data_IF_640772645692
#
_entry.id   IF_640772645692
#
_cell.length_a   1.000
_cell.length_b   1.000
_cell.length_c   1.000
_cell.angle_alpha   90.00
_cell.angle_beta   90.00
_cell.angle_gamma   90.00
#
_symmetry.space_group_name_H-M   'P 1'
#
loop_
_entity.id
_entity.type
_entity.pdbx_description
1 polymer ?
#
# COMPACT_ATOMS: atom_id res chain seq x y z
N UNK A 1 -48.69 11.42 -6.69
CA UNK A 1 -47.72 10.33 -7.11
C UNK A 1 -47.01 10.60 -7.88
N UNK A 2 -45.22 11.17 -8.15
CA UNK A 2 -44.41 11.08 -7.98
C UNK A 2 -43.22 11.15 -8.71
N UNK A 3 -42.53 12.20 -8.30
CA UNK A 3 -41.22 12.43 -9.28
C UNK A 3 -40.09 10.96 -9.27
N UNK A 4 -39.01 11.14 -10.29
CA UNK A 4 -37.80 11.41 -10.24
C UNK A 4 -37.16 10.29 -11.77
N UNK A 5 -36.91 10.86 -12.54
CA UNK A 5 -35.42 11.41 -12.61
C UNK A 5 -34.36 10.75 -13.11
N UNK A 6 -33.67 11.07 -14.81
CA UNK A 6 -32.26 10.90 -14.78
C UNK A 6 -31.91 9.13 -15.98
N UNK A 7 -31.88 9.62 -17.31
CA UNK A 7 -30.99 9.69 -18.02
C UNK A 7 -29.82 8.61 -18.11
N UNK A 8 -30.15 7.79 -19.07
CA UNK A 8 -29.27 6.62 -19.68
C UNK A 8 -27.85 7.00 -19.37
N UNK A 9 -26.71 6.31 -18.43
CA UNK A 9 -25.16 6.60 -18.11
C UNK A 9 -24.86 5.92 -19.52
N UNK A 10 -24.51 6.86 -20.05
CA UNK A 10 -23.07 6.61 -21.48
C UNK A 10 -22.59 5.37 -21.15
N UNK A 11 -22.59 4.21 -21.93
CA UNK A 11 -21.92 3.20 -21.84
C UNK A 11 -20.32 3.18 -22.39
N UNK A 12 -19.48 3.31 -21.53
CA UNK A 12 -18.05 3.48 -21.69
C UNK A 12 -17.59 2.51 -21.80
N UNK A 13 -17.07 1.45 -23.07
CA UNK A 13 -16.52 0.84 -23.59
C UNK A 13 -14.99 0.20 -22.75
N UNK A 14 -15.46 -1.05 -22.56
CA UNK A 14 -14.25 -2.01 -22.70
C UNK A 14 -13.28 -1.84 -21.27
N UNK A 15 -13.48 -2.72 -20.20
CA UNK A 15 -12.67 -2.59 -19.02
C UNK A 15 -11.43 -3.51 -19.31
N UNK A 16 -11.38 -4.04 -19.92
CA UNK A 16 -10.20 -5.38 -20.53
C UNK A 16 -8.33 -4.50 -20.50
N UNK A 17 -8.89 -2.99 -21.04
CA UNK A 17 -7.72 -2.05 -21.45
C UNK A 17 -6.61 -1.64 -20.43
N UNK A 18 -7.54 -1.12 -19.22
CA UNK A 18 -7.19 -0.49 -18.44
C UNK A 18 -6.32 -1.31 -16.95
N UNK A 19 -6.64 -2.73 -17.16
CA UNK A 19 -5.81 -3.79 -16.04
C UNK A 19 -4.40 -4.37 -16.82
N UNK A 20 -4.26 -3.71 -17.77
CA UNK A 20 -3.21 -4.47 -18.31
C UNK A 20 -2.09 -3.25 -18.24
N UNK A 21 -2.21 -2.09 -18.73
CA UNK A 21 -1.56 -0.74 -18.71
C UNK A 21 -1.64 -0.33 -17.02
N UNK A 22 -2.62 -0.79 -15.96
CA UNK A 22 -2.03 -0.81 -14.59
C UNK A 22 -1.02 -1.58 -13.95
N UNK A 23 -1.19 -2.95 -14.75
CA UNK A 23 -0.19 -3.90 -14.62
C UNK A 23 1.14 -3.12 -14.59
N UNK A 24 1.21 -2.90 -16.18
CA UNK A 24 2.87 -2.52 -16.67
C UNK A 24 3.22 -1.53 -16.39
N UNK A 25 2.72 -0.37 -15.46
CA UNK A 25 3.19 0.81 -15.06
C UNK A 25 3.35 0.20 -13.44
N UNK A 26 2.35 -0.54 -12.95
CA UNK A 26 2.83 -0.88 -11.70
C UNK A 26 4.18 -1.88 -11.89
N UNK A 27 4.43 -2.52 -12.42
CA UNK A 27 5.82 -3.13 -12.45
C UNK A 27 7.01 -2.34 -12.94
N UNK A 28 6.99 -2.07 -13.53
CA UNK A 28 7.94 -1.19 -13.87
C UNK A 28 8.89 0.23 -13.24
N UNK A 29 7.81 0.85 -12.68
CA UNK A 29 9.09 2.18 -12.22
C UNK A 29 8.58 3.50 -10.85
N UNK A 30 7.74 2.57 -10.16
CA UNK A 30 7.90 2.79 -8.76
C UNK A 30 7.14 3.00 -7.29
N UNK A 31 7.84 1.99 -6.90
CA UNK A 31 7.64 1.76 -5.36
C UNK A 31 8.05 1.58 -4.05
N UNK A 32 9.59 2.45 -4.24
CA UNK A 32 10.75 2.12 -3.65
C UNK A 32 10.42 3.61 -2.33
N UNK A 33 9.83 4.60 -2.64
CA UNK A 33 9.41 5.57 -2.03
C UNK A 33 8.23 5.61 -0.76
N UNK A 34 7.42 4.36 -1.25
CA UNK A 34 6.16 4.00 -0.46
C UNK A 34 6.70 2.78 0.22
N UNK A 35 7.37 2.03 -0.35
CA UNK A 35 7.89 1.29 0.31
C UNK A 35 8.67 1.29 1.92
N UNK A 36 9.75 1.97 0.99
CA UNK A 36 10.53 3.17 2.35
C UNK A 36 9.89 3.57 3.03
N UNK A 37 8.60 4.28 2.87
CA UNK A 37 8.24 5.45 4.62
C UNK A 37 7.22 3.80 5.24
N UNK A 38 7.00 2.96 4.48
CA UNK A 38 6.12 2.28 4.97
C UNK A 38 7.06 1.52 6.58
N UNK A 39 8.24 1.08 5.47
CA UNK A 39 9.68 0.55 6.62
C UNK A 39 10.33 1.93 7.35
N UNK A 40 10.00 2.78 7.55
CA UNK A 40 10.15 3.50 8.35
C UNK A 40 9.58 3.37 9.28
N UNK A 41 8.40 3.95 9.34
CA UNK A 41 7.30 3.83 10.24
C UNK A 41 7.19 2.93 10.46
N UNK A 42 6.91 1.62 10.24
CA UNK A 42 7.42 0.36 11.28
C UNK A 42 8.50 -0.15 12.01
N UNK A 43 9.59 0.71 11.38
CA UNK A 43 11.24 0.61 12.21
C UNK A 43 10.86 1.46 13.55
N UNK A 44 10.20 2.66 13.44
CA UNK A 44 10.30 3.69 14.01
C UNK A 44 9.19 3.41 15.25
N UNK A 45 8.13 2.66 14.85
CA UNK A 45 6.80 2.22 16.01
C UNK A 45 7.42 1.39 16.81
N UNK A 46 6.86 1.95 18.30
CA UNK A 46 6.72 0.83 19.49
C UNK A 46 6.28 -0.63 19.34
N UNK A 47 5.16 -0.07 18.45
CA UNK A 47 4.24 -1.55 18.55
C UNK A 47 3.65 -1.64 17.24
N UNK A 48 2.93 -3.03 16.52
CA UNK A 48 2.60 -3.03 15.17
C UNK A 48 1.35 -2.27 14.78
N UNK A 49 1.44 -2.00 13.45
CA UNK A 49 0.64 -0.89 13.27
C UNK A 49 -0.25 -1.58 11.94
N UNK A 50 -1.28 -0.63 11.97
CA UNK A 50 -2.45 -1.03 10.41
C UNK A 50 -2.37 -0.37 9.77
N UNK A 51 -2.84 -0.88 8.28
CA UNK A 51 -2.74 -0.10 6.98
C UNK A 51 -3.09 1.93 7.10
N UNK A 52 -4.41 1.62 7.95
CA UNK A 52 -5.14 2.83 8.02
C UNK A 52 -4.64 3.66 8.41
N UNK A 53 -4.09 3.14 9.90
CA UNK A 53 -2.78 4.16 10.85
C UNK A 53 -1.75 4.48 10.47
N UNK A 54 -1.41 3.93 9.33
CA UNK A 54 -0.27 4.06 8.59
C UNK A 54 -0.25 5.19 7.83
N UNK A 55 -1.21 5.17 7.11
CA UNK A 55 -2.43 6.02 6.24
C UNK A 55 -2.43 7.71 6.61
N UNK A 56 -2.51 7.41 8.07
CA UNK A 56 -3.33 9.34 8.93
C UNK A 56 -1.39 9.75 9.49
N UNK A 57 -0.65 8.54 9.88
CA UNK A 57 0.67 9.11 10.31
C UNK A 57 1.54 9.14 9.28
N UNK A 58 1.19 9.17 8.13
CA UNK A 58 1.97 9.56 6.90
C UNK A 58 1.86 10.87 5.99
N UNK A 59 0.98 11.81 6.69
CA UNK A 59 0.82 12.63 6.50
C UNK A 59 0.45 13.05 5.11
N UNK A 60 -0.48 12.11 4.25
CA UNK A 60 -0.35 12.24 2.89
C UNK A 60 0.70 11.34 1.66
N UNK A 61 1.58 10.99 2.49
CA UNK A 61 2.51 10.31 1.77
C UNK A 61 2.46 8.85 1.21
N UNK A 62 1.13 8.26 2.61
CA UNK A 62 0.86 6.74 1.71
C UNK A 62 -0.91 7.06 1.35
N UNK A 63 -1.61 6.89 0.08
CA UNK A 63 -2.78 6.90 -0.20
C UNK A 63 -3.73 5.54 -0.32
N UNK A 64 -4.68 5.32 0.31
CA UNK A 64 -5.22 4.10 0.78
C UNK A 64 -5.60 3.08 -0.94
N UNK A 65 -5.56 3.77 -1.77
CA UNK A 65 -5.49 2.72 -3.36
C UNK A 65 -4.26 1.90 -3.33
N UNK A 66 -2.86 2.70 -2.54
CA UNK A 66 -1.58 1.96 -2.93
C UNK A 66 -1.26 1.20 -1.84
N UNK A 67 -1.59 1.84 -0.67
CA UNK A 67 -1.36 1.02 1.12
C UNK A 67 -1.33 -0.82 0.60
N UNK A 68 -2.55 -1.02 0.66
CA UNK A 68 -2.80 -2.03 0.28
C UNK A 68 -1.97 -3.19 -0.31
N UNK A 69 -2.09 -2.65 -1.55
CA UNK A 69 -1.73 -3.41 -2.35
C UNK A 69 0.45 -3.61 -2.25
N UNK A 70 0.70 -2.33 -1.53
CA UNK A 70 2.18 -2.42 -1.35
C UNK A 70 2.45 -3.37 0.33
N UNK A 71 1.19 -3.17 1.05
CA UNK A 71 1.52 -4.27 1.95
C UNK A 71 1.57 -5.88 1.51
N UNK A 72 0.50 -6.10 0.75
CA UNK A 72 0.45 -7.41 0.54
C UNK A 72 1.81 -7.89 -0.33
N UNK A 73 2.70 -7.05 -1.19
CA UNK A 73 3.55 -7.25 -1.85
C UNK A 73 5.05 -7.26 -0.80
N UNK A 74 4.71 -6.21 -0.12
CA UNK A 74 6.42 -6.84 1.15
C UNK A 74 6.15 -7.40 1.37
N UNK A 75 4.86 -7.97 2.11
CA UNK A 75 4.35 -9.49 3.20
C UNK A 75 5.30 -10.86 2.08
N UNK A 76 4.76 -10.64 0.84
CA UNK A 76 5.12 -11.72 -0.62
C UNK A 76 6.23 -11.40 -0.27
N UNK A 77 7.45 -10.52 -0.44
CA UNK A 77 8.68 -10.41 -0.51
C UNK A 77 9.30 -10.21 1.18
N UNK A 78 8.27 -11.17 1.98
CA UNK A 78 9.32 -11.07 3.54
C UNK A 78 9.89 -10.09 4.08
N UNK A 79 9.75 -8.68 3.62
CA UNK A 79 10.04 -7.38 4.11
C UNK A 79 9.34 -7.02 5.12
N UNK A 80 8.07 -7.48 5.76
CA UNK A 80 7.19 -7.31 6.65
C UNK A 80 6.21 -8.57 7.32
N UNK A 81 6.14 -8.92 8.55
CA UNK A 81 4.88 -10.06 8.73
C UNK A 81 3.71 -9.65 8.94
N UNK A 82 2.56 -9.80 9.06
CA UNK A 82 1.55 -9.51 8.85
C UNK A 82 0.59 -10.70 10.11
N UNK A 83 0.00 -9.65 11.15
CA UNK A 83 -0.89 -10.77 12.13
C UNK A 83 -2.64 -10.23 12.00
N UNK A 84 -3.51 -11.16 11.71
CA UNK A 84 -4.96 -10.91 11.80
C UNK A 84 -5.18 -10.59 12.92
N UNK A 85 -6.26 -9.51 14.07
CA UNK A 85 -6.65 -9.39 14.88
C UNK A 85 -7.93 -10.19 14.73
N UNK A 86 -8.16 -10.76 16.00
CA UNK A 86 -9.62 -12.20 16.06
C UNK A 86 -10.67 -10.89 16.25
N UNK A 87 -11.95 -11.15 14.99
CA UNK A 87 -12.95 -10.30 15.82
C UNK A 87 -12.79 -8.96 15.00
N UNK A 88 -11.92 -8.81 13.85
CA UNK A 88 -12.10 -7.52 13.57
C UNK A 88 -11.02 -7.82 12.14
N UNK A 89 -11.88 -6.68 11.40
CA UNK A 89 -11.24 -7.08 9.71
C UNK A 89 -9.87 -6.48 9.56
N UNK A 90 -8.77 -5.97 11.01
CA UNK A 90 -7.68 -5.58 11.01
C UNK A 90 -6.74 -6.14 11.30
N UNK A 91 -5.61 -6.04 9.87
CA UNK A 91 -4.31 -6.61 9.92
C UNK A 91 -3.46 -5.52 10.06
N UNK A 92 -2.66 -6.07 11.23
CA UNK A 92 -1.34 -5.66 11.82
C UNK A 92 -0.28 -6.17 11.10
N UNK A 93 1.12 -5.10 11.23
CA UNK A 93 2.37 -5.41 10.27
C UNK A 93 3.20 -5.20 11.41
N UNK A 94 4.41 -5.59 11.16
CA UNK A 94 5.69 -5.60 11.75
C UNK A 94 6.56 -5.60 11.01
N UNK A 95 8.19 -5.07 11.11
CA UNK A 95 9.22 -5.17 10.34
C UNK A 95 10.16 -6.33 10.55
N UNK A 96 10.46 -7.49 9.42
CA UNK A 96 11.31 -7.96 9.59
C UNK A 96 12.52 -7.89 9.50
N UNK A 97 13.59 -8.83 9.95
CA UNK A 97 15.18 -8.82 10.11
C UNK A 97 14.89 -8.37 8.40
N UNK A 98 15.07 -9.22 7.43
CA UNK A 98 15.15 -8.85 5.88
C UNK A 98 14.52 -7.21 5.21
N UNK A 99 12.98 -6.84 6.33
CA UNK A 99 12.64 -5.49 6.30
C UNK A 99 14.00 -4.47 6.52
N UNK A 100 14.30 -4.62 8.00
CA UNK A 100 15.04 -3.53 7.90
C UNK A 100 16.69 -3.20 7.34
N UNK A 101 17.14 -4.56 6.90
CA UNK A 101 18.44 -4.10 6.22
C UNK A 101 17.94 -4.06 4.55
N UNK A 102 16.80 -3.97 4.33
CA UNK A 102 16.40 -3.33 3.02
C UNK A 102 16.80 -1.80 3.18
N UNK A 103 15.87 -1.55 3.89
CA UNK A 103 15.78 -0.07 4.35
C UNK A 103 17.40 0.55 4.52
N UNK A 104 18.17 -0.70 4.93
CA UNK A 104 19.36 -0.07 5.29
C UNK A 104 20.08 0.33 3.87
N UNK A 105 19.82 -0.66 2.90
CA UNK A 105 20.45 -0.74 1.52
C UNK A 105 19.85 0.42 0.69
N UNK A 106 18.11 0.53 0.48
CA UNK A 106 17.44 1.94 0.05
C UNK A 106 18.43 3.20 0.42
N UNK A 107 18.96 3.03 2.29
CA UNK A 107 18.89 4.83 2.46
C UNK A 107 20.45 5.17 2.23
N UNK A 108 21.51 3.90 2.32
CA UNK A 108 22.82 3.92 1.82
C UNK A 108 22.60 4.65 0.27
N UNK A 109 21.90 4.21 -0.59
CA UNK A 109 21.45 3.97 -1.89
C UNK A 109 21.48 5.99 -2.21
N UNK A 110 21.05 6.57 -1.43
CA UNK A 110 20.40 8.12 -1.62
C UNK A 110 21.37 8.74 -0.81
N UNK A 111 22.36 8.22 -0.70
CA UNK A 111 23.72 9.24 0.17
C UNK A 111 24.84 8.86 -0.38
N UNK A 112 24.83 8.02 -1.65
CA UNK A 112 25.79 8.26 -2.94
C UNK A 112 25.66 8.98 -3.89
#
# INVERSE_FOLDING_TARGET
>A
MAQTKNQPAEQFGNDSDRTFLKLIWFTLFGFGETEKCILQMLASAESEMYGLQMIEASSGKLKRGTVYVTLQRMREKGLISSRKQLGTSRRFYTITQRGRTYLDLIEKKIKV
#
